data_IF_507021422553
#
_entry.id   IF_507021422553
#
_cell.length_a   1.000
_cell.length_b   1.000
_cell.length_c   1.000
_cell.angle_alpha   90.00
_cell.angle_beta   90.00
_cell.angle_gamma   90.00
#
_symmetry.space_group_name_H-M   'P 1'
#
loop_
_entity.id
_entity.type
_entity.pdbx_description
1 polymer ?
#
# COMPACT_ATOMS: atom_id res chain seq x y z
N UNK A 1 -11.11 -24.58 -15.90
CA UNK A 1 -11.33 -24.25 -14.52
C UNK A 1 -10.75 -24.85 -13.42
N UNK A 2 -10.67 -25.66 -13.30
CA UNK A 2 -9.78 -26.37 -12.01
C UNK A 2 -8.43 -26.10 -11.84
N UNK A 3 -7.56 -25.66 -13.06
CA UNK A 3 -5.99 -24.94 -13.12
C UNK A 3 -5.92 -23.59 -12.42
N UNK A 4 -6.71 -22.87 -12.50
CA UNK A 4 -6.82 -21.37 -11.88
C UNK A 4 -7.39 -21.39 -10.71
N UNK A 5 -7.53 -22.91 -10.12
CA UNK A 5 -8.24 -22.25 -8.57
C UNK A 5 -6.87 -22.91 -7.79
N UNK A 6 -6.28 -24.11 -8.40
CA UNK A 6 -4.74 -24.42 -8.23
C UNK A 6 -3.84 -23.31 -8.14
N UNK A 7 -4.15 -22.54 -9.04
CA UNK A 7 -3.04 -21.24 -9.03
C UNK A 7 -2.85 -20.42 -7.93
N UNK A 8 -4.23 -20.14 -7.64
CA UNK A 8 -4.52 -19.36 -6.98
C UNK A 8 -4.00 -19.77 -5.24
N UNK A 9 -4.50 -21.27 -5.24
CA UNK A 9 -4.13 -22.19 -3.85
C UNK A 9 -2.61 -22.24 -3.87
N UNK A 10 -1.82 -22.89 -5.05
CA UNK A 10 -0.17 -22.31 -4.73
C UNK A 10 0.32 -21.35 -4.37
N UNK A 11 0.08 -20.34 -4.89
CA UNK A 11 0.45 -18.77 -4.89
C UNK A 11 -0.23 -17.99 -3.45
N UNK A 12 -1.09 -18.34 -2.78
CA UNK A 12 -1.76 -18.24 -1.28
C UNK A 12 -0.76 -19.24 -0.57
N UNK A 13 -0.69 -20.48 -0.62
CA UNK A 13 0.06 -21.42 -0.23
C UNK A 13 2.34 -20.66 -0.06
N UNK A 14 2.11 -20.31 -0.93
CA UNK A 14 3.55 -20.39 -1.82
C UNK A 14 3.87 -19.13 -0.28
N UNK A 15 3.37 -17.66 -0.86
CA UNK A 15 3.60 -17.12 0.41
C UNK A 15 3.40 -17.05 1.89
N UNK A 16 2.08 -17.50 2.29
CA UNK A 16 2.27 -18.54 3.56
C UNK A 16 3.61 -19.96 3.77
N UNK A 17 4.18 -19.44 2.58
CA UNK A 17 4.90 -20.90 2.87
C UNK A 17 6.32 -20.07 3.15
N UNK A 18 6.88 -19.27 2.31
CA UNK A 18 7.82 -18.20 2.66
C UNK A 18 7.44 -17.26 4.16
N UNK A 19 6.40 -16.96 4.92
CA UNK A 19 6.46 -16.33 5.61
C UNK A 19 6.52 -17.61 7.00
N UNK A 20 5.96 -18.87 6.54
CA UNK A 20 6.50 -19.79 7.78
C UNK A 20 7.59 -20.54 8.17
N UNK A 21 8.13 -20.72 6.96
CA UNK A 21 9.64 -21.18 6.34
C UNK A 21 10.78 -20.54 6.92
N UNK A 22 10.62 -19.38 6.97
CA UNK A 22 11.95 -18.13 6.87
C UNK A 22 12.25 -18.21 8.75
N UNK A 23 12.74 -19.65 9.17
CA UNK A 23 13.13 -19.74 10.38
C UNK A 23 14.40 -20.92 9.96
N UNK A 24 15.50 -20.48 9.77
CA UNK A 24 17.02 -20.41 10.75
C UNK A 24 17.81 -19.89 9.89
N UNK A 25 18.18 -19.12 10.70
CA UNK A 25 20.25 -18.96 11.40
C UNK A 25 20.41 -18.61 12.81
N UNK A 26 21.21 -18.84 13.26
CA UNK A 26 21.55 -18.77 14.53
C UNK A 26 21.77 -17.58 15.11
N UNK A 27 21.22 -17.48 16.24
CA UNK A 27 21.17 -16.85 17.80
C UNK A 27 21.96 -15.53 17.64
N UNK A 28 22.36 -14.28 18.30
CA UNK A 28 22.63 -13.58 18.62
C UNK A 28 21.19 -12.64 19.53
N UNK A 29 21.14 -13.15 20.86
CA UNK A 29 20.26 -12.49 22.00
C UNK A 29 20.79 -11.29 22.25
N UNK A 30 20.40 -10.04 21.03
CA UNK A 30 20.45 -9.15 22.10
C UNK A 30 18.82 -8.60 21.88
N UNK A 31 18.80 -7.78 23.13
CA UNK A 31 17.42 -7.14 23.59
C UNK A 31 16.87 -6.04 22.45
N UNK A 32 16.77 -6.41 21.01
CA UNK A 32 16.36 -4.90 20.64
C UNK A 32 14.98 -4.42 20.88
N UNK A 33 14.23 -4.56 21.76
CA UNK A 33 13.06 -4.43 21.99
C UNK A 33 13.17 -2.61 22.72
N UNK A 34 14.29 -2.71 23.09
CA UNK A 34 14.65 -1.43 23.21
C UNK A 34 15.24 -0.27 23.14
N UNK A 35 15.96 -0.79 21.62
CA UNK A 35 16.24 0.51 20.63
C UNK A 35 14.98 1.13 20.13
N UNK A 36 13.60 0.40 20.21
CA UNK A 36 12.36 0.85 18.79
C UNK A 36 11.58 1.58 19.96
N UNK A 37 11.93 2.60 20.95
CA UNK A 37 11.27 3.53 21.19
C UNK A 37 11.49 4.57 19.96
N UNK A 38 11.21 4.31 18.86
CA UNK A 38 11.11 5.70 17.53
C UNK A 38 9.85 5.90 17.73
N UNK A 39 9.69 7.27 18.09
CA UNK A 39 9.29 7.85 18.29
C UNK A 39 8.87 8.41 16.83
N UNK A 40 8.23 8.18 16.12
CA UNK A 40 7.48 8.12 14.48
C UNK A 40 7.39 9.97 14.45
N UNK A 41 8.94 10.10 13.95
CA UNK A 41 9.00 11.28 13.77
C UNK A 41 7.95 12.26 12.74
N UNK A 42 7.63 13.25 13.01
CA UNK A 42 6.32 14.09 12.22
C UNK A 42 7.37 14.18 10.79
N UNK A 43 7.78 13.26 10.03
CA UNK A 43 7.94 13.79 8.90
C UNK A 43 7.07 13.99 7.65
N UNK A 44 7.34 14.94 7.03
CA UNK A 44 6.39 15.39 5.96
C UNK A 44 6.26 14.41 4.93
N UNK A 45 4.45 13.82 5.17
CA UNK A 45 4.11 12.77 4.50
C UNK A 45 3.35 13.59 3.87
N UNK A 46 3.09 13.20 2.28
CA UNK A 46 2.02 13.28 1.32
C UNK A 46 1.14 12.06 0.71
N UNK A 47 1.74 10.89 1.36
CA UNK A 47 1.49 9.97 0.72
C UNK A 47 -0.80 9.75 0.94
N UNK A 48 -1.14 9.91 0.00
CA UNK A 48 -2.65 9.61 0.23
C UNK A 48 -2.95 8.72 -0.67
N UNK A 49 -4.52 8.02 -0.40
CA UNK A 49 -5.25 7.12 -1.06
C UNK A 49 -6.62 7.18 -1.29
N UNK A 50 -7.50 7.15 -2.33
CA UNK A 50 -8.67 7.45 -2.57
C UNK A 50 -9.45 5.69 -2.90
N UNK A 51 -10.80 6.19 -2.21
CA UNK A 51 -10.98 4.58 -2.40
C UNK A 51 -12.40 4.44 -2.21
N UNK A 52 -12.80 4.51 -3.80
CA UNK A 52 -14.72 4.94 -4.53
C UNK A 52 -15.28 3.31 -4.94
N UNK A 53 -16.48 3.41 -4.67
CA UNK A 53 -17.60 2.44 -5.08
C UNK A 53 -17.74 1.30 -4.13
N UNK A 54 -17.14 2.06 -2.69
CA UNK A 54 -17.69 1.13 -1.76
C UNK A 54 -17.90 1.37 -0.56
N UNK A 55 -18.43 0.58 0.70
CA UNK A 55 -19.49 1.07 1.66
C UNK A 55 -18.08 1.46 2.44
N UNK A 56 -18.30 2.25 3.46
CA UNK A 56 -17.61 2.92 4.30
C UNK A 56 -17.07 1.53 5.27
N UNK A 57 -17.90 1.06 6.02
CA UNK A 57 -17.61 -0.50 6.88
C UNK A 57 -16.73 -0.97 6.19
N UNK A 58 -16.99 -1.72 4.87
CA UNK A 58 -16.14 -2.55 4.45
C UNK A 58 -14.73 -1.92 4.12
N UNK A 59 -13.87 -0.80 3.96
CA UNK A 59 -13.07 -0.12 3.50
C UNK A 59 -12.57 0.10 4.86
N UNK A 60 -13.20 0.82 5.94
CA UNK A 60 -12.74 0.73 7.95
C UNK A 60 -12.27 -0.83 8.04
N UNK A 61 -12.75 -2.22 7.53
CA UNK A 61 -12.53 -3.46 8.26
C UNK A 61 -11.16 -3.59 6.97
N UNK A 62 -10.93 -3.45 5.89
CA UNK A 62 -10.05 -3.88 4.90
C UNK A 62 -8.67 -2.91 5.42
N UNK A 63 -9.05 -2.05 5.85
CA UNK A 63 -7.77 -0.93 6.81
C UNK A 63 -7.39 -1.82 7.95
N UNK A 64 -8.48 -2.19 9.03
CA UNK A 64 -8.00 -2.86 9.88
C UNK A 64 -7.75 -3.96 9.81
N UNK A 65 -7.29 -4.77 8.75
CA UNK A 65 -6.98 -6.15 8.56
C UNK A 65 -5.62 -6.16 8.11
N UNK A 66 -5.70 -5.06 7.34
CA UNK A 66 -4.11 -4.78 6.87
C UNK A 66 -3.25 -3.92 7.92
N UNK A 67 -3.86 -3.06 9.20
CA UNK A 67 -2.74 -2.59 9.83
C UNK A 67 -2.69 -3.96 10.78
N UNK A 68 -3.51 -4.51 11.11
CA UNK A 68 -3.21 -5.72 12.11
C UNK A 68 -1.95 -7.15 11.89
N UNK A 69 -1.92 -6.99 10.54
CA UNK A 69 -0.73 -7.39 10.10
C UNK A 69 0.63 -7.16 10.55
N UNK A 70 0.60 -6.27 10.92
CA UNK A 70 1.81 -5.49 11.79
C UNK A 70 1.89 -5.44 13.19
N UNK A 71 0.53 -6.06 13.73
CA UNK A 71 0.62 -6.26 15.67
C UNK A 71 1.75 -6.74 16.42
N UNK A 72 2.81 -7.45 15.62
CA UNK A 72 3.75 -8.10 15.96
C UNK A 72 4.86 -7.40 16.69
N UNK A 73 5.41 -7.73 17.74
CA UNK A 73 6.58 -7.13 17.89
C UNK A 73 8.23 -7.02 17.03
N UNK A 74 8.31 -8.03 16.12
CA UNK A 74 9.28 -7.43 14.98
C UNK A 74 9.05 -6.59 14.15
N UNK A 75 7.83 -6.41 13.84
CA UNK A 75 7.27 -5.26 12.74
C UNK A 75 6.62 -4.17 13.17
N UNK A 76 6.30 -3.93 14.35
CA UNK A 76 5.33 -3.22 14.83
C UNK A 76 5.97 -1.40 14.82
N UNK A 77 7.24 -1.30 13.84
CA UNK A 77 7.85 -0.15 13.51
C UNK A 77 7.04 0.37 11.90
N UNK A 78 6.74 -0.98 11.20
CA UNK A 78 6.42 -0.87 10.05
C UNK A 78 4.63 -0.78 10.04
N UNK A 79 4.23 -0.55 11.19
CA UNK A 79 2.76 -0.47 11.36
C UNK A 79 2.24 0.59 10.56
N UNK A 80 0.99 1.03 9.79
CA UNK A 80 0.57 2.06 9.15
C UNK A 80 -0.09 2.64 10.49
N UNK A 81 -0.37 3.95 10.99
CA UNK A 81 -1.25 4.21 11.34
C UNK A 81 -2.00 5.64 10.22
N UNK A 82 -3.46 5.04 10.03
CA UNK A 82 -4.40 5.79 8.66
C UNK A 82 -5.60 6.12 9.85
N UNK A 83 -5.84 7.68 8.69
CA UNK A 83 -7.30 8.34 9.34
C UNK A 83 -7.44 8.19 7.61
N UNK A 84 -9.33 7.90 8.34
CA UNK A 84 -10.10 7.32 6.95
C UNK A 84 -10.84 8.85 7.22
N UNK A 85 -11.20 9.41 6.07
CA UNK A 85 -12.17 10.48 5.62
C UNK A 85 -13.13 10.62 5.14
N UNK A 86 -14.51 10.06 5.54
CA UNK A 86 -15.81 9.59 4.67
C UNK A 86 -16.33 10.79 4.03
N UNK A 87 -16.13 10.78 2.81
CA UNK A 87 -16.60 12.11 1.92
C UNK A 87 -18.25 11.46 1.48
N UNK A 88 -19.04 12.65 1.62
CA UNK A 88 -20.70 12.38 0.98
C UNK A 88 -20.48 11.19 -0.51
N UNK A 89 -19.55 11.33 -1.50
CA UNK A 89 -19.76 10.93 -2.54
C UNK A 89 -19.58 9.10 -2.86
N UNK A 90 -20.04 8.46 -1.76
CA UNK A 90 -19.04 7.35 -1.56
C UNK A 90 -17.84 6.97 -1.70
N UNK A 91 -16.81 7.85 -1.17
CA UNK A 91 -15.51 8.21 -1.60
C UNK A 91 -14.85 7.59 -0.04
N UNK A 92 -13.85 7.10 0.01
CA UNK A 92 -13.33 7.47 1.42
C UNK A 92 -11.98 7.26 1.30
N UNK A 93 -10.98 8.82 1.77
CA UNK A 93 -10.09 9.46 1.68
C UNK A 93 -9.31 8.67 2.70
N UNK A 94 -7.93 7.70 2.42
CA UNK A 94 -7.13 7.71 3.45
C UNK A 94 -5.72 8.64 4.02
N UNK A 95 -5.53 9.15 4.69
CA UNK A 95 -4.15 9.54 4.90
C UNK A 95 -3.19 9.43 6.13
N UNK A 96 -2.25 9.53 6.28
CA UNK A 96 -1.43 8.97 6.98
C UNK A 96 -0.07 10.29 8.06
N UNK A 97 -1.05 10.17 8.89
CA UNK A 97 -0.20 11.08 9.78
C UNK A 97 1.30 10.93 9.91
N UNK A 98 1.53 9.83 9.96
CA UNK A 98 3.40 9.08 9.54
C UNK A 98 2.94 8.78 8.80
N UNK A 99 4.91 9.48 8.29
CA UNK A 99 5.18 8.57 7.07
C UNK A 99 5.05 6.94 7.27
N UNK A 100 4.72 6.52 6.14
CA UNK A 100 4.77 4.74 6.18
C UNK A 100 6.33 4.32 4.83
N UNK A 101 6.73 3.54 4.79
CA UNK A 101 7.36 2.93 3.88
C UNK A 101 6.49 2.50 2.73
N UNK A 102 7.40 3.10 1.50
CA UNK A 102 6.77 2.86 0.28
C UNK A 102 6.18 1.43 -0.24
N UNK A 103 7.06 0.51 0.28
CA UNK A 103 6.53 -0.99 -0.30
C UNK A 103 5.81 -0.92 0.74
N UNK A 104 5.68 -0.84 1.69
CA UNK A 104 4.05 -0.95 3.15
C UNK A 104 2.70 -0.03 2.24
N UNK A 105 3.05 0.73 1.74
CA UNK A 105 2.43 2.10 0.98
C UNK A 105 1.51 1.31 0.04
N UNK A 106 2.80 0.81 -1.17
CA UNK A 106 2.57 0.00 -2.22
C UNK A 106 1.26 -1.55 -2.02
N UNK A 107 1.71 -2.13 -0.89
CA UNK A 107 0.96 -3.28 -0.37
C UNK A 107 -0.42 -2.92 0.28
N UNK A 108 -0.39 -1.82 0.62
CA UNK A 108 -1.60 -0.84 1.09
C UNK A 108 -2.80 -0.96 0.18
N UNK A 109 -2.17 0.00 -1.24
CA UNK A 109 -2.94 0.24 -2.40
C UNK A 109 -3.71 -1.18 -2.81
N UNK A 110 -2.37 -2.38 -3.03
CA UNK A 110 -3.16 -3.65 -3.24
C UNK A 110 -4.01 -4.04 -2.87
N UNK A 111 -3.93 -4.36 -1.28
CA UNK A 111 -4.39 -4.82 -0.35
C UNK A 111 -5.86 -3.54 -0.21
N UNK A 112 -5.94 -3.01 -0.62
CA UNK A 112 -7.43 -2.09 -0.67
C UNK A 112 -7.93 -2.30 -2.05
N UNK A 113 -7.23 -2.38 -3.15
CA UNK A 113 -8.17 -3.37 -4.14
C UNK A 113 -8.49 -4.92 -4.41
N UNK A 114 -7.72 -5.91 -3.60
CA UNK A 114 -8.06 -6.97 -3.50
C UNK A 114 -7.88 -7.37 -1.40
N UNK A 115 -9.03 -6.87 -1.16
CA UNK A 115 -8.72 -7.61 0.11
C UNK A 115 -9.18 -8.84 0.85
N UNK A 116 -8.36 -9.58 1.38
CA UNK A 116 -8.64 -10.87 1.70
C UNK A 116 -9.92 -11.02 2.90
N UNK A 117 -10.53 -11.88 2.69
CA UNK A 117 -11.85 -12.37 3.45
C UNK A 117 -12.95 -11.24 2.83
N UNK A 118 -12.93 -10.34 2.32
CA UNK A 118 -13.74 -9.14 2.09
C UNK A 118 -14.47 -9.07 0.67
N UNK A 119 -15.86 -8.95 0.53
CA UNK A 119 -16.41 -8.91 -0.84
C UNK A 119 -16.20 -7.57 -1.48
N UNK A 120 -15.76 -6.87 -1.73
CA UNK A 120 -16.08 -5.77 -2.83
C UNK A 120 -15.25 -5.42 -4.14
N UNK A 121 -15.98 -4.71 -4.83
CA UNK A 121 -14.99 -4.40 -5.90
C UNK A 121 -14.57 -2.70 -5.84
N UNK A 122 -13.63 -2.07 -4.92
CA UNK A 122 -13.11 -0.94 -5.40
C UNK A 122 -12.41 -0.24 -6.64
N UNK A 123 -12.52 0.92 -6.75
CA UNK A 123 -11.55 1.35 -7.47
C UNK A 123 -9.91 2.17 -6.32
N UNK A 124 -9.42 1.97 -5.98
CA UNK A 124 -8.45 2.41 -5.57
C UNK A 124 -6.92 2.75 -6.22
N UNK A 125 -6.45 4.25 -5.98
CA UNK A 125 -5.46 5.31 -6.41
C UNK A 125 -5.04 6.04 -5.20
N UNK A 126 -3.51 5.39 -5.14
CA UNK A 126 -2.27 6.12 -4.32
C UNK A 126 -1.83 7.37 -4.57
N UNK A 127 -1.44 8.23 -3.73
CA UNK A 127 -0.24 9.29 -3.87
C UNK A 127 0.65 9.86 -3.17
N UNK A 128 1.79 9.84 -3.57
CA UNK A 128 3.02 10.21 -2.64
C UNK A 128 4.22 10.72 -3.82
N UNK A 129 4.82 11.39 -3.09
CA UNK A 129 5.90 11.64 -3.98
C UNK A 129 7.39 10.88 -3.50
N UNK A 130 7.59 10.14 -4.60
CA UNK A 130 8.93 9.55 -4.39
C UNK A 130 9.90 9.70 -4.09
N UNK A 131 10.87 9.14 -2.93
CA UNK A 131 11.94 9.25 -2.60
C UNK A 131 13.30 8.80 -2.78
N UNK A 132 14.41 8.83 -2.93
CA UNK A 132 15.52 8.07 -3.32
C UNK A 132 15.98 7.33 -2.48
N UNK A 133 15.14 6.97 -1.50
CA UNK A 133 15.46 6.13 -0.14
C UNK A 133 14.47 5.08 -0.29
N UNK A 134 13.30 5.22 -1.24
CA UNK A 134 11.96 4.00 -1.50
C UNK A 134 12.67 2.98 -2.42
N UNK A 135 13.01 1.77 -1.70
CA UNK A 135 13.25 0.77 -1.46
C UNK A 135 12.18 0.39 -3.28
N UNK A 136 12.87 -0.13 -3.81
CA UNK A 136 12.55 -0.67 -5.16
C UNK A 136 12.57 0.56 -6.04
N UNK A 137 12.74 1.90 -5.80
CA UNK A 137 13.04 3.55 -6.59
C UNK A 137 14.50 3.49 -6.38
N UNK A 138 14.98 4.38 -7.89
CA UNK A 138 16.23 4.62 -7.68
C UNK A 138 16.40 6.29 -7.62
N UNK A 139 17.58 7.66 -8.02
CA UNK A 139 17.57 8.44 -7.81
C UNK A 139 16.60 8.93 -8.72
N UNK A 140 16.73 8.39 -9.80
CA UNK A 140 15.94 8.81 -11.02
C UNK A 140 14.39 9.44 -10.55
N UNK A 141 13.91 8.65 -9.33
CA UNK A 141 12.55 9.22 -8.84
C UNK A 141 12.59 10.09 -7.88
N UNK A 142 13.70 10.73 -7.17
CA UNK A 142 14.01 11.37 -6.03
C UNK A 142 12.81 12.85 -6.17
N UNK A 143 11.85 12.98 -5.44
CA UNK A 143 10.86 13.90 -5.51
C UNK A 143 10.08 14.16 -7.05
N UNK A 144 9.61 12.84 -7.28
CA UNK A 144 8.41 12.72 -8.34
C UNK A 144 7.27 12.44 -7.94
N UNK A 145 6.52 13.18 -8.30
CA UNK A 145 4.97 13.22 -7.98
C UNK A 145 4.33 11.87 -8.81
N UNK A 146 3.91 10.79 -7.50
CA UNK A 146 3.30 9.57 -8.38
C UNK A 146 2.22 8.88 -7.95
N UNK A 147 1.65 8.55 -8.90
CA UNK A 147 0.03 8.12 -8.81
C UNK A 147 -0.08 6.59 -8.61
N UNK A 148 -0.49 5.53 -8.04
CA UNK A 148 -0.46 4.62 -7.82
C UNK A 148 -1.61 3.61 -8.21
N UNK A 149 -1.55 2.87 -8.81
CA UNK A 149 -2.95 2.02 -9.34
C UNK A 149 -2.51 0.63 -9.32
N UNK A 150 -3.75 -0.04 -9.47
CA UNK A 150 -3.85 -1.52 -10.19
C UNK A 150 -4.38 -1.37 -11.69
N UNK A 151 -3.51 -1.99 -12.03
CA UNK A 151 -3.85 -1.99 -14.18
C UNK A 151 -5.34 -2.27 -14.27
N UNK A 152 -6.33 -1.90 -15.03
CA UNK A 152 -7.40 -2.09 -15.33
C UNK A 152 -7.83 -3.89 -16.00
N UNK A 153 -6.79 -4.56 -16.54
CA UNK A 153 -6.67 -5.85 -17.22
C UNK A 153 -5.29 -6.32 -16.24
N UNK A 154 -5.61 -6.03 -14.76
CA UNK A 154 -4.77 -6.91 -13.95
C UNK A 154 -5.28 -8.11 -14.08
N UNK A 155 -4.17 -9.36 -13.34
CA UNK A 155 -4.66 -10.76 -13.90
C UNK A 155 -3.81 -11.19 -12.96
N UNK A 156 -2.69 -10.77 -12.24
CA UNK A 156 -1.72 -11.19 -11.86
C UNK A 156 -1.72 -10.95 -10.13
N UNK A 157 -2.42 -9.90 -9.55
CA UNK A 157 -2.99 -9.33 -8.07
C UNK A 157 -1.36 -9.15 -7.41
N UNK A 158 -0.60 -9.07 -7.76
CA UNK A 158 0.64 -9.28 -6.94
C UNK A 158 1.99 -7.98 -6.99
N UNK A 159 0.82 -7.01 -7.88
CA UNK A 159 1.60 -5.77 -8.51
C UNK A 159 0.69 -4.55 -8.32
N UNK A 160 1.51 -3.03 -8.29
CA UNK A 160 1.19 -2.25 -8.21
C UNK A 160 1.55 -1.49 -9.14
N UNK A 161 0.70 -0.51 -10.27
CA UNK A 161 1.45 0.14 -11.19
C UNK A 161 1.91 1.82 -10.54
N UNK A 162 2.90 2.68 -11.58
CA UNK A 162 3.00 3.53 -10.72
C UNK A 162 3.17 4.57 -11.73
N UNK A 163 2.35 5.69 -12.02
CA UNK A 163 3.03 6.73 -12.96
C UNK A 163 3.53 8.21 -12.36
N UNK A 164 4.21 8.52 -13.24
CA UNK A 164 4.85 9.94 -12.81
C UNK A 164 4.13 10.59 -13.59
N UNK A 165 4.10 12.32 -12.95
CA UNK A 165 3.90 13.31 -13.46
C UNK A 165 4.26 13.51 -15.14
N UNK A 166 5.28 13.18 -15.19
CA UNK A 166 6.16 13.42 -16.86
C UNK A 166 4.95 11.86 -17.59
N UNK A 167 4.02 11.61 -17.45
CA UNK A 167 3.43 10.15 -18.09
C UNK A 167 4.35 9.24 -18.18
N UNK A 168 5.37 8.80 -17.40
CA UNK A 168 5.94 7.56 -17.53
C UNK A 168 5.35 6.45 -16.58
N UNK A 169 4.78 5.07 -16.83
CA UNK A 169 4.35 4.02 -16.30
C UNK A 169 5.17 3.00 -15.80
N UNK A 170 5.39 2.69 -14.52
CA UNK A 170 6.39 1.52 -14.54
C UNK A 170 4.99 0.39 -13.39
N UNK A 171 5.53 -0.71 -13.74
CA UNK A 171 5.26 -1.74 -12.92
C UNK A 171 6.08 -2.49 -11.60
N UNK A 172 5.46 -2.11 -10.45
CA UNK A 172 5.95 -2.77 -9.70
C UNK A 172 5.89 -4.44 -9.36
N UNK A 173 6.25 -4.82 -9.20
CA UNK A 173 5.75 -6.32 -8.60
C UNK A 173 6.49 -6.95 -7.82
N UNK A 174 5.78 -7.77 -6.52
CA UNK A 174 5.92 -7.64 -5.21
C UNK A 174 6.90 -9.62 -5.20
N UNK A 175 6.85 -10.28 -6.10
CA UNK A 175 7.71 -11.35 -5.92
C UNK A 175 9.08 -10.77 -6.08
N UNK A 176 9.80 -11.88 -5.12
CA UNK A 176 11.50 -11.52 -5.68
C UNK A 176 12.38 -11.75 -7.42
N UNK A 177 13.04 -10.80 -7.53
CA UNK A 177 13.35 -10.22 -8.68
C UNK A 177 12.08 -8.98 -10.01
N UNK A 178 11.19 -9.25 -9.08
CA UNK A 178 9.92 -8.63 -10.36
C UNK A 178 9.70 -7.16 -9.88
N UNK A 179 11.04 -6.79 -9.37
CA UNK A 179 11.05 -5.15 -9.04
C UNK A 179 10.53 -4.36 -9.95
N UNK A 180 10.93 -2.52 -10.06
CA UNK A 180 10.94 -2.01 -11.02
C UNK A 180 10.71 -2.31 -12.45
N UNK A 181 9.51 -2.31 -13.03
CA UNK A 181 9.71 -2.88 -14.56
C UNK A 181 8.97 -1.58 -15.54
N UNK A 182 9.47 -0.68 -16.64
CA UNK A 182 9.33 0.37 -17.03
C UNK A 182 8.20 -0.56 -18.15
N UNK A 183 7.15 0.05 -17.93
CA UNK A 183 5.96 0.06 -19.48
C UNK A 183 6.41 0.59 -20.96
N UNK A 184 6.06 0.23 -22.07
CA UNK A 184 6.16 1.11 -23.07
C UNK A 184 5.76 1.96 -23.65
N UNK A 185 4.22 1.82 -22.69
CA UNK A 185 2.62 3.28 -23.12
C UNK A 185 2.43 3.68 -21.58
N UNK A 186 1.84 5.10 -21.61
CA UNK A 186 1.59 5.40 -20.78
C UNK A 186 0.12 4.39 -20.61
N UNK A 187 -0.25 3.79 -19.07
CA UNK A 187 -1.42 3.06 -19.20
C UNK A 187 -2.46 3.87 -18.37
N UNK A 188 -2.04 4.50 -17.51
CA UNK A 188 -3.10 5.95 -16.83
C UNK A 188 -2.46 6.77 -16.94
N UNK A 189 -2.89 7.98 -17.12
CA UNK A 189 -2.29 9.22 -17.00
C UNK A 189 -1.89 9.56 -15.70
N UNK A 190 -1.18 10.37 -14.78
CA UNK A 190 -0.94 10.79 -14.03
C UNK A 190 -2.16 11.73 -13.65
N UNK A 191 -3.22 12.21 -12.95
CA UNK A 191 -3.94 12.71 -12.42
C UNK A 191 -3.58 13.17 -10.81
N UNK A 192 -3.55 14.67 -10.47
CA UNK A 192 -3.39 15.22 -9.02
C UNK A 192 -4.05 14.73 -8.58
N UNK A 193 -3.77 14.51 -7.16
CA UNK A 193 -5.02 14.53 -5.47
C UNK A 193 -5.56 15.85 -5.95
N UNK A 194 -6.97 15.43 -5.98
CA UNK A 194 -7.84 16.66 -6.08
C UNK A 194 -8.31 17.04 -4.78
N UNK A 195 -8.31 16.57 -3.62
CA UNK A 195 -8.57 16.84 -2.06
C UNK A 195 -7.86 17.83 -1.68
N UNK A 196 -8.10 18.77 -0.96
CA UNK A 196 -7.49 20.16 -0.06
C UNK A 196 -7.66 19.54 0.85
N UNK A 197 -6.43 19.99 1.83
CA UNK A 197 -6.72 19.69 3.36
C UNK A 197 -8.29 20.65 3.72
N UNK A 198 -8.89 21.78 3.77
CA UNK A 198 -9.72 21.90 3.96
C UNK A 198 -11.15 21.36 3.47
N UNK A 199 -10.90 20.59 2.43
CA UNK A 199 -12.02 19.22 1.97
C UNK A 199 -11.69 18.51 3.20
N UNK A 200 -10.95 17.66 3.38
CA UNK A 200 -10.73 16.37 4.77
C UNK A 200 -10.96 17.06 5.81
N UNK A 201 -10.65 18.21 6.75
CA UNK A 201 -10.87 18.91 8.00
C UNK A 201 -12.71 19.10 7.69
N UNK A 202 -13.62 19.02 6.44
CA UNK A 202 -14.94 19.03 7.11
C UNK A 202 -15.71 17.57 6.91
N UNK A 203 -14.87 16.43 6.33
CA UNK A 203 -15.51 15.12 6.63
C UNK A 203 -15.16 14.51 8.13
N UNK A 204 -16.12 13.16 8.01
CA UNK A 204 -16.24 12.59 9.62
C UNK A 204 -14.81 11.56 9.32
N UNK A 205 -14.02 12.17 10.46
CA UNK A 205 -13.02 11.25 10.16
C UNK A 205 -12.85 10.40 11.32
N UNK A 206 -11.88 9.29 10.59
CA UNK A 206 -11.83 7.81 11.89
C UNK A 206 -9.89 7.65 12.11
N UNK A 207 -9.23 7.48 13.02
CA UNK A 207 -8.04 6.86 13.08
C UNK A 207 -8.39 5.55 13.52
N UNK A 208 -7.28 4.86 12.49
CA UNK A 208 -6.81 3.45 12.41
C UNK A 208 -5.27 3.60 13.23
N UNK A 209 -5.19 2.48 13.96
CA UNK A 209 -3.99 2.41 14.42
C UNK A 209 -3.09 0.94 14.44
#
# INVERSE_FOLDING_TARGET
MNYIIIGIVAVVAFLAYQFFNNKSDKSTSEDYSSKFNIEKELKQNDKRILVENVDYNLIRRAVQDFTKNYDNPQQSHLKPISELHKSDNNQVVITFPYDIDFEIFCYYVNYLKYPMDLNYKANVTGWTSTKSTDHWLNKDFENQKSMLFIDPNDREYDNVMLTTEDGRTYKIGFAIGEGLQNQNETILKYKPFEYKKSDLEKFESEEIK
#
